data_IF_805531368840
#
_entry.id   IF_805531368840
#
_cell.length_a   1.000
_cell.length_b   1.000
_cell.length_c   1.000
_cell.angle_alpha   90.00
_cell.angle_beta   90.00
_cell.angle_gamma   90.00
#
_symmetry.space_group_name_H-M   'P 1'
#
loop_
_entity.id
_entity.type
_entity.pdbx_description
1 polymer ?
#
# COMPACT_ATOMS: atom_id res chain seq x y z
N UNK A 1 3.06 -20.55 0.90
CA UNK A 1 2.07 -21.39 0.58
C UNK A 1 1.37 -21.05 -0.56
N UNK A 2 2.05 -20.71 -1.69
CA UNK A 2 2.10 -20.02 -2.76
C UNK A 2 0.50 -20.48 -3.50
N UNK A 3 -0.01 -21.99 -3.32
CA UNK A 3 -1.22 -22.46 -3.87
C UNK A 3 -2.03 -21.43 -2.74
N UNK A 4 -2.40 -20.48 -2.11
CA UNK A 4 -2.89 -20.02 -1.31
C UNK A 4 -3.58 -18.79 -1.45
N UNK A 5 -2.93 -18.21 -2.37
CA UNK A 5 -3.20 -16.86 -3.49
C UNK A 5 -3.99 -16.62 -3.73
N UNK A 6 -4.97 -18.49 -5.09
CA UNK A 6 -5.92 -18.04 -5.44
C UNK A 6 -7.04 -17.95 -4.47
N UNK A 7 -6.80 -18.18 -3.57
CA UNK A 7 -8.03 -17.50 -2.68
C UNK A 7 -8.47 -16.28 -2.65
N UNK A 8 -7.57 -14.86 -2.21
CA UNK A 8 -7.47 -13.62 -2.15
C UNK A 8 -8.23 -13.11 -3.25
N UNK A 9 -8.47 -13.08 -4.63
CA UNK A 9 -9.54 -12.62 -4.85
C UNK A 9 -11.16 -12.96 -4.33
N UNK A 10 -11.21 -14.30 -4.07
CA UNK A 10 -12.69 -14.78 -3.14
C UNK A 10 -12.52 -13.38 -1.94
N UNK A 11 -11.62 -13.73 -1.18
CA UNK A 11 -11.60 -13.16 0.14
C UNK A 11 -11.83 -11.78 0.42
N UNK A 12 -11.01 -10.69 -1.37
CA UNK A 12 -11.45 -9.74 -1.39
C UNK A 12 -12.68 -8.73 -1.44
N UNK A 13 -13.84 -9.91 -1.79
CA UNK A 13 -15.16 -9.45 -2.63
C UNK A 13 -16.11 -10.17 -1.67
N UNK A 14 -15.92 -10.73 0.02
CA UNK A 14 -16.52 -11.16 1.27
C UNK A 14 -17.11 -9.76 1.98
N UNK A 15 -18.64 -9.68 2.23
CA UNK A 15 -19.47 -8.59 3.02
C UNK A 15 -18.26 -8.34 4.08
N UNK A 16 -17.98 -9.19 4.91
CA UNK A 16 -16.97 -8.87 6.19
C UNK A 16 -15.45 -8.20 5.46
N UNK A 17 -15.34 -6.84 6.22
CA UNK A 17 -13.80 -6.09 6.03
C UNK A 17 -13.07 -7.04 6.93
N UNK A 18 -13.21 -7.61 7.46
CA UNK A 18 -11.92 -8.45 8.36
C UNK A 18 -11.21 -9.51 7.47
N UNK A 19 -12.20 -10.11 6.41
CA UNK A 19 -11.32 -11.16 5.53
C UNK A 19 -11.23 -10.57 4.41
N UNK A 20 -11.78 -9.16 3.60
CA UNK A 20 -11.19 -8.40 3.05
C UNK A 20 -9.49 -7.38 3.32
N UNK A 21 -9.61 -7.38 4.62
CA UNK A 21 -7.90 -7.05 5.35
C UNK A 21 -7.47 -7.79 5.18
N UNK A 22 -7.56 -9.40 5.46
CA UNK A 22 -6.63 -10.50 5.70
C UNK A 22 -6.37 -10.28 4.23
N UNK A 23 -7.17 -10.71 3.06
CA UNK A 23 -7.27 -10.85 1.49
C UNK A 23 -5.58 -9.69 1.77
N UNK A 24 -5.77 -8.40 1.63
CA UNK A 24 -4.79 -7.71 1.22
C UNK A 24 -3.44 -7.43 1.91
N UNK A 25 -3.53 -8.19 3.81
CA UNK A 25 -2.37 -8.67 4.22
C UNK A 25 -1.54 -9.89 4.22
N UNK A 26 -2.34 -10.49 3.60
CA UNK A 26 -1.66 -12.04 3.49
C UNK A 26 -0.07 -11.65 2.26
N UNK A 27 0.08 -10.75 1.78
CA UNK A 27 1.20 -11.02 0.95
C UNK A 27 2.23 -9.85 1.73
N UNK A 28 1.84 -9.33 2.75
CA UNK A 28 2.79 -8.54 3.75
C UNK A 28 4.23 -8.71 3.75
N UNK A 29 4.37 -9.45 4.66
CA UNK A 29 5.84 -9.79 4.65
C UNK A 29 6.78 -9.88 3.45
N UNK A 30 6.40 -10.92 2.35
CA UNK A 30 6.10 -11.14 1.07
C UNK A 30 7.00 -10.31 0.75
N UNK A 31 6.20 -9.41 0.09
CA UNK A 31 6.09 -7.90 -0.34
C UNK A 31 7.07 -7.44 0.24
N UNK A 32 7.10 -6.75 1.49
CA UNK A 32 8.25 -6.11 2.13
C UNK A 32 10.05 -6.59 2.31
N UNK A 33 9.92 -8.08 1.72
CA UNK A 33 11.28 -8.31 1.63
C UNK A 33 11.51 -8.54 -0.07
N UNK A 34 10.56 -7.91 -0.69
CA UNK A 34 11.19 -7.97 -2.10
C UNK A 34 10.46 -9.12 -2.81
N UNK A 35 9.51 -9.84 -2.51
CA UNK A 35 8.99 -11.29 -3.01
C UNK A 35 7.70 -10.68 -3.45
N UNK A 36 6.54 -11.92 -3.68
CA UNK A 36 5.25 -12.15 -3.32
C UNK A 36 5.07 -11.28 -4.60
N UNK A 37 3.43 -11.76 -5.20
CA UNK A 37 2.30 -11.25 -6.15
C UNK A 37 2.32 -9.90 -6.29
N UNK A 38 3.01 -8.53 -6.30
CA UNK A 38 2.79 -7.98 -6.82
C UNK A 38 1.16 -7.24 -7.30
N UNK A 39 1.17 -8.10 -8.92
CA UNK A 39 -0.02 -7.58 -9.10
C UNK A 39 -1.96 -8.42 -8.81
N UNK A 40 -1.35 -9.04 -8.05
CA UNK A 40 -2.43 -9.67 -7.29
C UNK A 40 -2.48 -8.77 -6.15
N UNK A 41 -1.98 -8.16 -5.48
CA UNK A 41 -1.90 -7.49 -4.27
C UNK A 41 -2.61 -6.01 -4.49
N UNK A 42 -2.03 -5.53 -6.17
CA UNK A 42 -2.12 -4.38 -6.65
C UNK A 42 -3.98 -4.29 -7.21
N UNK A 43 -4.43 -5.25 -8.18
CA UNK A 43 -5.28 -5.50 -8.24
C UNK A 43 -6.49 -5.65 -6.75
N UNK A 44 -6.47 -6.75 -5.85
CA UNK A 44 -7.12 -6.24 -4.50
C UNK A 44 -6.96 -5.18 -4.05
N UNK A 45 -6.41 -4.22 -4.24
CA UNK A 45 -6.03 -2.71 -3.31
C UNK A 45 -7.26 -2.07 -4.42
N UNK A 46 -6.80 -2.00 -5.81
CA UNK A 46 -8.17 -1.60 -6.54
C UNK A 46 -9.00 -1.69 -6.81
N UNK A 47 -9.58 -2.83 -6.01
CA UNK A 47 -10.81 -2.68 -6.02
C UNK A 47 -11.13 -2.50 -4.45
N UNK A 48 -10.82 -2.02 -4.10
CA UNK A 48 -10.84 -1.27 -2.30
C UNK A 48 -10.46 -0.13 -2.16
N UNK A 49 -10.03 0.44 -2.98
CA UNK A 49 -9.55 2.10 -2.97
C UNK A 49 -10.70 3.05 -2.61
N UNK A 50 -11.48 3.06 -2.80
CA UNK A 50 -12.83 3.52 -2.54
C UNK A 50 -13.80 3.29 -1.20
N UNK A 51 -13.18 2.42 -0.38
CA UNK A 51 -13.94 1.42 0.34
C UNK A 51 -13.39 2.73 1.85
N UNK A 52 -14.36 3.17 2.76
CA UNK A 52 -15.07 4.05 3.70
C UNK A 52 -13.74 3.63 5.24
N UNK A 53 -13.80 1.73 4.87
CA UNK A 53 -13.54 1.18 5.87
C UNK A 53 -11.93 1.76 6.38
N UNK A 54 -11.88 1.94 8.07
CA UNK A 54 -10.67 2.77 8.17
C UNK A 54 -9.33 1.62 8.31
N UNK A 55 -10.07 0.45 8.59
CA UNK A 55 -9.26 -0.57 8.85
C UNK A 55 -8.40 -1.35 7.17
N UNK A 56 -9.12 -0.95 6.05
CA UNK A 56 -8.97 -1.12 4.94
C UNK A 56 -8.09 -0.62 4.09
N UNK A 57 -8.14 0.65 4.53
CA UNK A 57 -7.51 2.50 4.44
C UNK A 57 -5.94 2.44 4.80
N UNK A 58 -6.11 1.16 6.07
CA UNK A 58 -4.84 1.28 6.86
C UNK A 58 -3.80 0.32 5.98
N UNK A 59 -4.32 -1.10 5.99
CA UNK A 59 -4.07 -2.44 5.36
C UNK A 59 -3.39 -1.68 3.98
N UNK A 60 -4.07 -1.15 2.77
CA UNK A 60 -3.27 -0.97 2.12
C UNK A 60 -2.55 0.00 1.88
N UNK A 61 -2.54 0.81 3.37
CA UNK A 61 -1.33 1.88 3.16
C UNK A 61 -0.08 1.72 4.03
N UNK A 62 -0.58 0.20 4.86
CA UNK A 62 0.87 -0.07 5.21
C UNK A 62 1.72 -1.25 4.43
N UNK A 63 0.89 -2.51 4.00
CA UNK A 63 1.32 -2.81 2.63
C UNK A 63 2.33 -2.22 1.29
N UNK A 64 2.02 -0.74 1.39
CA UNK A 64 2.36 -0.22 0.53
C UNK A 64 3.47 0.58 0.96
N UNK A 65 3.30 0.74 2.18
CA UNK A 65 5.17 1.60 2.78
C UNK A 65 5.96 0.38 3.55
N UNK A 66 5.69 -0.65 3.81
CA UNK A 66 6.89 -1.48 3.96
C UNK A 66 7.00 -2.00 2.49
N UNK A 67 6.77 -2.28 1.64
CA UNK A 67 7.07 -2.15 0.22
C UNK A 67 8.02 -1.12 -0.29
N UNK A 68 7.77 -0.21 0.16
CA UNK A 68 8.42 1.31 -0.19
C UNK A 68 9.97 1.00 0.01
N UNK A 69 9.77 0.59 1.13
CA UNK A 69 11.42 0.31 1.96
C UNK A 69 12.57 -0.02 1.02
N UNK A 70 11.97 -1.41 -0.23
CA UNK A 70 12.74 -1.90 -0.73
C UNK A 70 12.67 -1.79 -1.95
N UNK A 71 11.04 -1.19 -2.69
CA UNK A 71 11.00 -1.10 -4.02
C UNK A 71 10.39 -0.21 -4.26
N UNK A 72 10.76 1.10 -3.86
CA UNK A 72 10.49 2.48 -3.90
C UNK A 72 9.74 3.16 -5.54
N UNK A 73 10.72 2.73 -6.34
CA UNK A 73 10.07 3.04 -7.94
C UNK A 73 8.48 2.33 -7.97
N UNK A 74 8.58 1.09 -7.98
CA UNK A 74 7.49 0.30 -8.08
C UNK A 74 5.95 0.92 -7.40
N UNK A 75 5.85 1.09 -5.71
CA UNK A 75 5.08 2.13 -5.15
C UNK A 75 4.52 3.14 -5.96
N UNK A 76 5.71 4.20 -5.88
CA UNK A 76 5.44 5.39 -6.64
C UNK A 76 4.56 5.32 -7.75
N UNK A 77 4.89 4.22 -8.89
CA UNK A 77 4.27 4.32 -9.68
C UNK A 77 2.72 4.02 -9.87
N UNK A 78 2.95 2.65 -8.59
CA UNK A 78 1.00 2.48 -8.13
C UNK A 78 0.51 3.79 -7.32
N UNK A 79 1.27 4.37 -6.72
CA UNK A 79 0.12 5.56 -6.30
C UNK A 79 -0.11 6.93 -7.22
N UNK A 80 0.97 7.41 -8.44
CA UNK A 80 0.76 8.23 -9.27
C UNK A 80 -0.50 8.41 -10.01
N UNK A 81 -1.30 7.31 -10.95
CA UNK A 81 -2.10 7.24 -11.15
C UNK A 81 -3.72 6.80 -10.70
N UNK A 82 -3.20 6.89 -9.10
CA UNK A 82 -4.41 6.26 -8.36
C UNK A 82 -4.32 7.62 -7.62
N UNK A 83 -3.55 8.25 -7.45
CA UNK A 83 -3.98 9.21 -6.20
C UNK A 83 -5.31 9.97 -5.69
N UNK A 84 -6.25 10.43 -6.84
CA UNK A 84 -7.70 11.13 -6.92
C UNK A 84 -8.84 9.91 -6.00
N UNK A 85 -8.07 9.05 -6.07
CA UNK A 85 -9.11 7.72 -6.05
C UNK A 85 -8.89 7.87 -4.32
N UNK A 86 -7.24 7.65 -4.17
CA UNK A 86 -7.18 7.29 -2.88
C UNK A 86 -6.96 7.88 -2.05
N UNK A 87 -7.31 7.27 -0.66
CA UNK A 87 -7.83 8.48 0.75
C UNK A 87 -6.36 8.77 1.01
N UNK A 88 -6.25 9.94 1.72
CA UNK A 88 -5.71 10.71 2.53
C UNK A 88 -4.41 9.62 3.10
N UNK A 89 -5.14 9.31 4.16
CA UNK A 89 -4.48 8.37 5.13
C UNK A 89 -3.70 7.46 4.19
N UNK A 90 -4.67 6.62 3.11
CA UNK A 90 -3.56 5.40 2.36
C UNK A 90 -2.27 6.18 1.75
N UNK A 91 -2.49 7.54 0.90
CA UNK A 91 -1.73 8.03 0.29
C UNK A 91 -0.47 8.53 1.01
N UNK A 92 -0.63 8.77 2.24
CA UNK A 92 0.23 9.41 2.92
C UNK A 92 1.05 8.20 3.61
N UNK A 93 0.59 6.82 4.09
CA UNK A 93 1.34 5.55 4.82
C UNK A 93 2.15 5.04 3.70
N UNK A 94 1.42 5.00 2.49
CA UNK A 94 1.78 4.54 1.06
C UNK A 94 3.52 5.17 0.72
N UNK A 95 3.50 6.40 0.78
CA UNK A 95 4.68 7.54 0.39
C UNK A 95 5.47 7.68 1.63
N UNK A 96 5.02 7.16 2.32
CA UNK A 96 5.97 7.72 4.01
C UNK A 96 7.99 7.21 3.45
N UNK A 97 8.21 6.76 3.01
CA UNK A 97 9.41 6.15 2.33
C UNK A 97 10.05 6.51 0.90
N UNK A 98 9.18 7.43 0.17
CA UNK A 98 9.33 8.36 -0.81
C UNK A 98 10.40 9.08 -0.70
N UNK A 99 11.27 9.66 -2.27
CA UNK A 99 11.72 10.57 -1.86
C UNK A 99 10.77 11.67 -2.30
N UNK A 100 11.46 13.11 -1.53
CA UNK A 100 10.81 14.66 -1.40
C UNK A 100 10.54 14.95 -2.85
N UNK A 101 10.80 14.49 -4.15
CA UNK A 101 10.23 14.90 -5.07
C UNK A 101 9.31 13.68 -5.70
N UNK A 102 9.16 12.30 -5.52
CA UNK A 102 8.45 11.33 -5.56
C UNK A 102 6.54 12.29 -4.39
N UNK A 103 7.18 12.40 -2.99
CA UNK A 103 6.08 12.89 -2.14
C UNK A 103 5.32 14.03 -2.82
N UNK A 104 6.15 15.45 -3.44
CA UNK A 104 5.64 16.87 -3.54
C UNK A 104 4.75 16.38 -5.62
N UNK A 105 5.54 15.35 -6.26
CA UNK A 105 4.80 15.24 -7.02
C UNK A 105 3.49 14.03 -6.98
N UNK A 106 2.87 14.18 -5.34
CA UNK A 106 1.69 13.36 -5.00
C UNK A 106 1.09 14.26 -4.43
N UNK A 107 1.48 15.80 -4.50
CA UNK A 107 0.58 16.63 -3.59
C UNK A 107 1.07 16.27 -2.37
N UNK A 108 2.01 15.60 -1.27
CA UNK A 108 2.44 16.04 -0.11
C UNK A 108 3.63 16.35 -0.05
N UNK A 109 3.27 16.72 1.54
CA UNK A 109 4.63 17.55 1.99
C UNK A 109 6.08 16.57 1.86
N UNK A 110 7.09 16.64 2.44
CA UNK A 110 8.30 15.93 2.80
C UNK A 110 8.19 15.48 3.83
N UNK A 111 8.39 13.77 4.40
CA UNK A 111 8.13 13.09 4.99
C UNK A 111 9.88 13.64 6.32
N UNK A 112 9.29 13.94 7.20
CA UNK A 112 10.86 13.78 8.45
C UNK A 112 10.14 13.03 9.20
N UNK A 113 10.98 12.31 10.01
CA UNK A 113 10.55 11.64 11.39
C UNK A 113 10.83 12.56 12.68
N UNK A 114 10.69 12.21 14.06
CA UNK A 114 10.77 13.02 15.01
C UNK A 114 11.55 14.10 15.36
N UNK A 115 12.87 13.37 14.79
CA UNK A 115 13.96 14.59 14.52
C UNK A 115 14.30 15.44 13.71
N UNK A 116 13.46 15.80 12.47
CA UNK A 116 13.27 16.09 11.53
C UNK A 116 14.55 15.78 10.50
N UNK A 117 14.94 14.48 10.39
CA UNK A 117 15.47 14.04 9.56
C UNK A 117 14.63 13.03 8.05
N UNK A 118 15.06 13.40 7.34
CA UNK A 118 14.53 12.61 5.51
C UNK A 118 15.05 11.21 5.77
N UNK A 119 13.77 10.58 5.18
CA UNK A 119 14.32 8.51 5.11
C UNK A 119 15.43 8.46 4.32
N UNK A 120 16.29 7.81 5.15
CA UNK A 120 17.44 7.10 4.67
C UNK A 120 18.94 8.48 4.87
N UNK A 121 18.78 9.60 5.66
CA UNK A 121 19.73 10.41 6.53
C UNK A 121 20.76 9.45 7.14
#
# INVERSE_FOLDING_TARGET
YPASLRWLPKWGKQKNFWIRRTALLAQHDQLKVGKGEWPLFARLADSMLDEQEFFIRKAIGWVLRETSKKRPKLVYDYLRPRRDRMSGLTLREGAKYLSDAQRRSLGLAPWRDREGKPFGA
#
